data_IF_443586346582
#
_entry.id   IF_443586346582
#
_cell.length_a   1.000
_cell.length_b   1.000
_cell.length_c   1.000
_cell.angle_alpha   90.00
_cell.angle_beta   90.00
_cell.angle_gamma   90.00
#
_symmetry.space_group_name_H-M   'P 1'
#
loop_
_entity.id
_entity.type
_entity.pdbx_description
1 polymer ?
#
# COMPACT_ATOMS: atom_id res chain seq x y z
N UNK A 1 -4.88 -0.42 -0.97
CA UNK A 1 -4.87 0.50 -2.59
C UNK A 1 -5.90 1.15 -3.23
N UNK A 2 -7.28 0.76 -2.68
CA UNK A 2 -8.44 1.15 -4.21
C UNK A 2 -8.86 3.09 -3.74
N UNK A 3 -8.15 3.44 -3.27
CA UNK A 3 -8.41 5.00 -2.94
C UNK A 3 -6.98 5.32 -4.26
N UNK A 4 -5.85 4.91 -4.71
CA UNK A 4 -5.33 4.98 -5.83
C UNK A 4 -3.85 6.35 -5.28
N UNK A 5 -3.88 6.24 -3.56
CA UNK A 5 -2.75 7.28 -3.53
C UNK A 5 -1.44 6.41 -2.95
N UNK A 6 -0.11 7.51 -3.38
CA UNK A 6 1.09 6.61 -2.49
C UNK A 6 0.87 6.80 -1.22
N UNK A 7 1.55 5.97 -0.80
CA UNK A 7 1.91 5.95 1.20
C UNK A 7 3.56 6.16 1.42
N UNK A 8 3.31 6.95 2.80
CA UNK A 8 4.79 6.55 3.75
C UNK A 8 4.02 5.93 4.36
N UNK A 9 4.66 4.59 5.27
CA UNK A 9 4.33 4.06 6.19
C UNK A 9 5.44 3.83 7.26
N UNK A 10 4.82 4.50 8.51
CA UNK A 10 5.79 3.92 9.46
C UNK A 10 5.28 2.58 10.46
N UNK A 11 5.23 1.47 9.92
CA UNK A 11 4.85 0.55 11.13
C UNK A 11 5.51 0.70 12.13
N UNK A 12 4.25 0.31 13.20
CA UNK A 12 4.34 0.40 14.42
C UNK A 12 4.26 -1.14 15.60
N UNK A 13 3.11 -2.00 14.75
CA UNK A 13 2.98 -2.88 15.27
C UNK A 13 2.05 -4.36 14.66
N UNK A 14 2.16 -5.59 14.93
CA UNK A 14 0.87 -6.35 13.77
C UNK A 14 1.79 -6.84 12.77
N UNK A 15 0.87 -6.81 12.13
CA UNK A 15 0.92 -7.08 10.43
C UNK A 15 1.16 -5.84 9.80
N UNK A 16 1.78 -4.74 10.16
CA UNK A 16 2.05 -3.40 9.89
C UNK A 16 2.87 -3.52 8.90
N UNK A 17 3.97 -4.03 9.86
CA UNK A 17 5.88 -4.30 8.96
C UNK A 17 5.27 -5.66 7.70
N UNK A 18 4.52 -6.18 7.26
CA UNK A 18 3.97 -6.64 6.13
C UNK A 18 3.24 -6.43 5.26
N UNK A 19 2.38 -5.67 5.48
CA UNK A 19 1.51 -4.84 4.67
C UNK A 19 2.85 -3.59 4.24
N UNK A 20 3.32 -3.14 4.95
CA UNK A 20 4.53 -1.81 4.24
C UNK A 20 5.04 -2.39 3.40
N UNK A 21 6.04 -3.45 3.80
CA UNK A 21 6.71 -4.14 2.67
C UNK A 21 5.87 -4.30 1.31
N UNK A 22 4.67 -5.32 1.51
CA UNK A 22 3.82 -5.77 0.27
C UNK A 22 3.57 -4.12 -0.30
N UNK A 23 2.93 -3.07 0.07
CA UNK A 23 2.50 -1.92 -0.69
C UNK A 23 3.99 -1.39 -1.54
N UNK A 24 5.10 -0.93 -0.72
CA UNK A 24 6.18 -0.89 -1.29
C UNK A 24 7.04 -1.98 -2.53
N UNK A 25 6.91 -3.06 -2.09
CA UNK A 25 6.73 -4.24 -3.63
C UNK A 25 5.86 -3.82 -4.66
N UNK A 26 4.86 -3.43 -4.18
CA UNK A 26 3.87 -3.23 -5.57
C UNK A 26 4.30 -1.86 -6.09
N UNK A 27 5.14 -1.15 -5.00
CA UNK A 27 5.13 0.16 -6.01
C UNK A 27 4.82 1.37 -5.76
N UNK A 28 4.04 1.04 -4.45
CA UNK A 28 2.71 2.50 -4.69
C UNK A 28 2.74 2.52 -2.98
N UNK A 29 3.87 2.34 -2.51
CA UNK A 29 4.53 3.18 -1.29
C UNK A 29 6.05 3.52 -1.16
N UNK A 30 6.26 4.39 -0.51
CA UNK A 30 7.83 4.63 -0.19
C UNK A 30 8.34 3.33 0.55
N UNK A 31 10.01 3.02 0.32
CA UNK A 31 10.19 1.96 1.41
C UNK A 31 10.26 2.15 2.91
N UNK A 32 9.27 1.28 3.75
CA UNK A 32 8.83 1.72 5.20
C UNK A 32 9.73 2.35 6.08
N UNK A 33 9.11 3.15 6.72
CA UNK A 33 10.29 3.71 7.68
C UNK A 33 10.37 3.15 9.09
N UNK A 34 10.94 2.19 9.80
CA UNK A 34 10.92 1.92 11.13
C UNK A 34 10.98 3.23 11.92
N UNK A 35 10.16 2.91 12.93
CA UNK A 35 9.54 3.51 14.12
C UNK A 35 10.58 4.68 14.23
N UNK A 36 11.75 3.37 15.37
CA UNK A 36 12.94 4.14 15.72
C UNK A 36 14.21 5.11 15.16
N UNK A 37 13.25 4.96 13.78
CA UNK A 37 14.24 5.80 12.54
C UNK A 37 13.56 6.73 12.30
N UNK A 38 12.18 6.84 12.17
CA UNK A 38 11.52 8.12 11.89
C UNK A 38 12.30 9.54 12.62
N UNK A 39 12.16 10.34 11.94
CA UNK A 39 13.13 12.00 11.61
C UNK A 39 12.27 12.54 10.61
N UNK A 40 12.35 14.01 10.73
CA UNK A 40 11.97 14.77 9.31
C UNK A 40 12.65 14.68 8.12
N UNK A 41 14.07 14.34 8.48
CA UNK A 41 14.77 14.12 7.05
C UNK A 41 14.99 12.57 6.02
N UNK A 42 14.14 11.66 7.37
CA UNK A 42 13.51 10.27 7.05
C UNK A 42 12.30 10.73 6.21
N UNK A 43 11.45 11.48 6.72
CA UNK A 43 9.80 11.58 6.48
C UNK A 43 9.89 12.79 4.82
N UNK A 44 10.92 13.47 4.85
CA UNK A 44 11.00 14.65 3.41
C UNK A 44 11.20 13.62 2.44
N UNK A 45 11.78 12.78 2.57
CA UNK A 45 12.72 12.08 1.56
C UNK A 45 11.85 11.09 1.03
N UNK A 46 11.05 10.44 2.16
CA UNK A 46 9.94 9.31 1.95
C UNK A 46 8.79 9.73 1.18
N UNK A 47 8.72 10.99 1.20
CA UNK A 47 7.39 12.05 0.54
C UNK A 47 7.53 12.24 -0.93
N UNK A 48 9.31 11.95 -0.82
CA UNK A 48 9.24 12.67 -2.35
C UNK A 48 9.46 11.46 -3.10
N UNK A 49 9.84 10.54 -2.25
CA UNK A 49 9.70 8.62 -3.24
C UNK A 49 7.90 8.02 -3.61
N UNK A 50 7.41 8.97 -2.52
CA UNK A 50 5.60 8.65 -2.55
C UNK A 50 5.47 9.43 -3.64
N UNK A 51 5.85 10.82 -3.59
CA UNK A 51 5.19 11.35 -4.64
C UNK A 51 5.70 10.68 -5.93
N UNK A 52 6.66 10.19 -6.56
CA UNK A 52 7.14 9.71 -7.60
C UNK A 52 6.43 8.24 -8.11
N UNK A 53 5.62 7.85 -7.00
CA UNK A 53 4.85 6.62 -7.51
C UNK A 53 3.04 6.92 -7.30
N UNK A 54 3.24 8.56 -7.52
CA UNK A 54 1.78 8.47 -7.54
C UNK A 54 0.94 7.75 -9.17
N UNK A 55 1.63 8.07 -10.53
CA UNK A 55 1.13 7.05 -11.51
C UNK A 55 0.56 5.75 -11.01
N UNK A 56 1.48 4.78 -10.55
CA UNK A 56 1.62 3.60 -10.08
C UNK A 56 0.46 3.89 -9.09
N UNK A 57 0.38 3.86 -8.10
CA UNK A 57 -0.78 3.88 -6.87
C UNK A 57 -1.76 4.53 -7.98
N UNK A 58 -1.97 5.27 -9.05
CA UNK A 58 -3.35 5.29 -9.54
C UNK A 58 -4.10 4.43 -10.43
N UNK A 59 -2.86 3.68 -10.97
CA UNK A 59 -3.17 2.59 -11.99
C UNK A 59 -3.18 1.47 -10.78
N UNK A 60 -2.72 0.82 -9.62
CA UNK A 60 -3.37 -0.08 -9.06
C UNK A 60 -4.81 0.10 -8.23
N UNK A 61 -4.72 1.31 -8.05
CA UNK A 61 -6.17 2.25 -7.55
C UNK A 61 -7.24 1.37 -8.56
N UNK A 62 -6.86 1.96 -9.89
CA UNK A 62 -8.14 1.56 -10.49
C UNK A 62 -8.26 0.03 -11.08
N UNK A 63 -7.61 -0.74 -10.95
CA UNK A 63 -7.55 -2.52 -10.60
C UNK A 63 -8.09 -2.90 -9.77
N UNK A 64 -7.80 -2.44 -8.62
CA UNK A 64 -8.91 -2.78 -6.91
C UNK A 64 -10.06 -1.79 -7.08
N UNK A 65 -10.68 -1.10 -7.71
CA UNK A 65 -11.73 -0.50 -8.15
C UNK A 65 -12.94 -1.95 -9.09
N UNK A 66 -12.37 -2.73 -9.87
CA UNK A 66 -12.78 -3.62 -11.17
C UNK A 66 -13.01 -4.42 -10.00
N UNK A 67 -11.95 -4.83 -9.44
CA UNK A 67 -12.03 -6.38 -8.50
C UNK A 67 -13.54 -6.53 -8.09
N UNK A 68 -13.66 -7.78 -8.04
CA UNK A 68 -14.88 -8.57 -8.11
C UNK A 68 -14.96 -9.77 -6.81
N UNK A 69 -13.91 -9.33 -5.53
CA UNK A 69 -13.52 -10.35 -4.97
C UNK A 69 -14.32 -10.54 -3.70
N UNK A 70 -15.84 -9.74 -3.30
CA UNK A 70 -16.75 -10.36 -2.87
C UNK A 70 -17.64 -11.08 -3.70
N UNK A 71 -18.19 -10.81 -5.01
CA UNK A 71 -18.83 -12.37 -5.64
C UNK A 71 -18.06 -13.05 -5.89
N UNK A 72 -16.78 -13.42 -6.32
CA UNK A 72 -16.11 -14.38 -6.34
C UNK A 72 -15.40 -14.87 -4.72
N UNK A 73 -15.80 -14.83 -3.47
CA UNK A 73 -16.10 -15.45 -2.17
C UNK A 73 -17.34 -16.41 -2.42
N UNK A 74 -17.84 -15.37 -2.61
CA UNK A 74 -19.71 -16.30 -2.69
C UNK A 74 -19.77 -16.86 -4.01
N UNK A 75 -19.12 -17.12 -4.88
CA UNK A 75 -19.25 -18.40 -5.78
C UNK A 75 -18.51 -19.38 -5.15
N UNK A 76 -17.55 -19.47 -4.83
CA UNK A 76 -16.85 -19.93 -3.91
C UNK A 76 -17.46 -20.61 -2.59
N UNK A 77 -17.88 -20.32 -1.64
CA UNK A 77 -18.58 -20.59 -0.58
C UNK A 77 -20.49 -21.25 -1.10
N UNK A 78 -20.83 -20.93 -2.72
CA UNK A 78 -21.80 -21.63 -2.61
C UNK A 78 -21.95 -22.63 -3.09
N UNK A 79 -20.35 -22.97 -3.73
CA UNK A 79 -19.91 -24.31 -4.23
C UNK A 79 -19.24 -25.53 -3.75
N UNK A 80 -19.44 -25.36 -2.08
CA UNK A 80 -19.07 -25.85 -0.57
C UNK A 80 -20.28 -26.85 -0.59
#
# INVERSE_FOLDING_TARGET
>A
ARAGVPAVVVPVTADQPFWAAQLHRQGVAAAPIPLRRLSVDALVTAMGDALSRRERAAEVGALMRREQGVRRALDVLESL
#
